data_IF_657904510714
#
_entry.id   IF_657904510714
#
_cell.length_a   1.000
_cell.length_b   1.000
_cell.length_c   1.000
_cell.angle_alpha   90.00
_cell.angle_beta   90.00
_cell.angle_gamma   90.00
#
_symmetry.space_group_name_H-M   'P 1'
#
loop_
_entity.id
_entity.type
_entity.pdbx_description
1 polymer ?
#
# COMPACT_ATOMS: atom_id res chain seq x y z
N UNK A 1 2.71 -22.91 -3.44
CA UNK A 1 4.16 -22.47 -3.84
C UNK A 1 4.17 -22.05 -4.92
N UNK A 2 4.83 -21.18 -5.11
CA UNK A 2 5.52 -20.26 -6.38
C UNK A 2 6.17 -20.79 -7.35
N UNK A 3 5.53 -22.03 -8.11
CA UNK A 3 6.91 -22.49 -9.16
C UNK A 3 7.86 -21.22 -10.09
N UNK A 4 7.59 -19.93 -9.71
CA UNK A 4 7.99 -19.07 -10.66
C UNK A 4 9.03 -18.27 -10.33
N UNK A 5 9.98 -18.50 -8.94
CA UNK A 5 11.05 -18.50 -8.61
C UNK A 5 12.69 -18.58 -9.62
N UNK A 6 12.91 -17.88 -10.78
CA UNK A 6 14.08 -17.94 -11.12
C UNK A 6 15.43 -18.30 -10.37
N UNK A 7 15.50 -19.44 -10.42
CA UNK A 7 16.82 -20.21 -9.73
C UNK A 7 17.81 -19.22 -11.43
N UNK A 8 18.86 -18.71 -10.11
CA UNK A 8 20.33 -18.62 -10.94
C UNK A 8 21.41 -19.34 -11.35
N UNK A 9 21.21 -19.89 -12.37
CA UNK A 9 22.72 -20.57 -12.20
C UNK A 9 24.11 -19.72 -12.49
N UNK A 10 24.11 -19.67 -10.99
CA UNK A 10 25.36 -18.94 -10.48
C UNK A 10 26.42 -19.69 -11.93
N UNK A 11 27.33 -18.74 -12.82
CA UNK A 11 28.39 -18.80 -13.12
C UNK A 11 29.45 -18.75 -11.83
N UNK A 12 30.40 -19.44 -11.79
CA UNK A 12 31.43 -18.94 -11.09
C UNK A 12 32.63 -17.84 -11.47
N UNK A 13 32.01 -17.39 -11.87
CA UNK A 13 32.68 -15.76 -12.22
C UNK A 13 32.90 -14.68 -11.08
N UNK A 14 32.87 -15.05 -10.19
CA UNK A 14 34.08 -14.71 -8.57
C UNK A 14 34.36 -13.40 -9.26
N UNK A 15 35.25 -13.68 -10.10
CA UNK A 15 36.30 -12.15 -10.43
C UNK A 15 35.64 -10.97 -10.67
N UNK A 16 34.75 -11.03 -11.57
CA UNK A 16 33.81 -9.98 -12.09
C UNK A 16 33.07 -8.88 -11.14
N UNK A 17 32.93 -9.60 -10.30
CA UNK A 17 32.06 -8.92 -9.10
C UNK A 17 32.70 -8.32 -7.70
N UNK A 18 33.69 -8.10 -8.16
CA UNK A 18 34.72 -7.99 -6.54
C UNK A 18 34.88 -6.43 -6.61
N UNK A 19 34.23 -5.54 -7.57
CA UNK A 19 34.38 -4.33 -7.25
C UNK A 19 33.17 -3.64 -6.71
N UNK A 20 31.96 -4.29 -7.19
CA UNK A 20 30.92 -3.72 -6.94
C UNK A 20 30.22 -3.22 -5.23
N UNK A 21 30.09 -2.07 -5.00
CA UNK A 21 29.66 -1.96 -3.87
C UNK A 21 28.48 -2.40 -3.14
N UNK A 22 27.69 -3.05 -3.50
CA UNK A 22 26.92 -4.20 -2.93
C UNK A 22 27.40 -5.09 -1.77
N UNK A 23 28.89 -5.14 -2.05
CA UNK A 23 29.78 -6.67 -1.50
C UNK A 23 28.91 -7.25 0.02
N UNK A 24 28.50 -6.27 0.74
CA UNK A 24 28.02 -6.86 2.26
C UNK A 24 26.26 -6.82 2.13
N UNK A 25 25.56 -8.19 1.69
CA UNK A 25 24.69 -8.20 1.63
C UNK A 25 23.13 -9.07 0.55
N UNK A 26 23.87 -8.68 -0.56
CA UNK A 26 22.76 -8.96 -1.40
C UNK A 26 23.16 -10.51 -2.20
N UNK A 27 24.62 -11.12 -2.47
CA UNK A 27 25.18 -11.79 -2.79
C UNK A 27 25.97 -12.94 -1.95
N UNK A 28 25.28 -13.16 -0.58
CA UNK A 28 26.52 -13.69 0.04
C UNK A 28 26.84 -14.96 -0.64
N UNK A 29 27.45 -15.63 -0.54
CA UNK A 29 28.11 -17.42 -1.30
C UNK A 29 26.99 -18.16 -0.41
N UNK A 30 26.33 -17.53 0.43
CA UNK A 30 25.45 -18.70 1.53
C UNK A 30 23.98 -18.86 0.98
N UNK A 31 23.26 -17.20 0.61
CA UNK A 31 22.04 -17.07 -0.34
C UNK A 31 21.89 -17.43 -1.71
N UNK A 32 23.29 -17.57 -2.42
CA UNK A 32 23.08 -18.32 -3.45
C UNK A 32 22.96 -19.77 -3.95
N UNK A 33 23.26 -20.71 -2.36
CA UNK A 33 22.90 -22.07 -2.39
C UNK A 33 21.56 -22.35 -1.70
N UNK A 34 20.86 -21.46 -1.35
CA UNK A 34 19.27 -21.90 -0.36
C UNK A 34 18.59 -20.87 -1.39
N UNK A 35 17.47 -21.27 -1.98
CA UNK A 35 16.18 -20.64 -2.34
C UNK A 35 15.85 -19.84 -1.85
N UNK A 36 15.42 -20.13 0.02
CA UNK A 36 14.47 -19.64 0.69
C UNK A 36 15.24 -18.31 1.56
N UNK A 37 16.78 -18.70 1.88
CA UNK A 37 17.62 -17.93 1.85
C UNK A 37 17.54 -16.52 1.06
N UNK A 38 17.87 -16.78 -0.52
CA UNK A 38 17.73 -15.89 -1.69
C UNK A 38 16.79 -15.02 -1.56
N UNK A 39 15.44 -15.82 -1.19
CA UNK A 39 13.98 -14.80 -0.58
C UNK A 39 14.41 -13.52 0.43
N UNK A 40 14.40 -14.50 0.83
CA UNK A 40 14.62 -13.59 2.67
C UNK A 40 15.46 -12.54 2.62
N UNK A 41 17.04 -12.62 1.36
CA UNK A 41 18.12 -11.44 1.59
C UNK A 41 17.11 -10.54 0.61
N UNK A 42 16.55 -11.10 -0.78
CA UNK A 42 16.00 -10.02 -0.79
C UNK A 42 15.11 -9.24 -0.82
N UNK A 43 14.28 -9.80 0.18
CA UNK A 43 13.07 -9.50 0.76
C UNK A 43 13.39 -8.40 1.38
N UNK A 44 14.61 -8.26 2.57
CA UNK A 44 14.99 -7.84 3.58
C UNK A 44 15.72 -6.38 3.41
N UNK A 45 16.26 -6.58 2.30
CA UNK A 45 16.73 -5.17 1.84
C UNK A 45 15.61 -4.30 0.96
N UNK A 46 14.38 -4.94 0.51
CA UNK A 46 13.50 -4.30 -0.23
C UNK A 46 12.96 -3.47 0.92
N UNK A 47 12.85 -4.05 2.16
CA UNK A 47 12.18 -3.27 3.08
C UNK A 47 13.00 -2.03 3.66
N UNK A 48 14.34 -2.09 3.66
CA UNK A 48 15.32 -0.88 3.52
C UNK A 48 15.48 0.45 2.45
N UNK A 49 15.15 1.42 2.52
CA UNK A 49 15.02 2.39 1.39
C UNK A 49 16.02 1.98 0.61
N UNK A 50 17.34 2.82 1.29
CA UNK A 50 18.92 3.02 0.86
C UNK A 50 19.05 1.43 0.00
N UNK A 51 18.54 -0.03 0.82
CA UNK A 51 19.43 -0.69 -0.19
C UNK A 51 18.55 -0.94 -1.26
N UNK A 52 17.15 -0.99 -0.86
CA UNK A 52 16.00 -0.80 -2.02
C UNK A 52 16.53 -0.23 -2.80
N UNK A 53 16.87 0.80 -3.38
CA UNK A 53 17.49 2.01 -3.87
C UNK A 53 18.86 1.11 -5.02
N UNK A 54 19.70 0.82 -3.98
CA UNK A 54 20.58 0.33 -4.44
C UNK A 54 20.41 -1.40 -5.09
N UNK A 55 19.65 -1.86 -4.35
CA UNK A 55 18.85 -3.01 -5.30
C UNK A 55 18.77 -2.78 -6.62
N UNK A 56 17.38 -2.05 -6.93
CA UNK A 56 17.07 -1.59 -7.68
C UNK A 56 17.99 -1.21 -9.32
N UNK A 57 18.80 -0.48 -8.37
CA UNK A 57 19.87 -0.01 -9.50
C UNK A 57 20.59 -1.45 -9.94
N UNK A 58 20.78 -2.13 -9.06
CA UNK A 58 21.70 -3.51 -9.67
C UNK A 58 20.79 -4.23 -10.68
N UNK A 59 19.63 -4.36 -10.00
CA UNK A 59 18.19 -5.08 -11.42
C UNK A 59 18.65 -4.43 -12.50
N UNK A 60 18.75 -3.82 -13.25
CA UNK A 60 19.11 -3.20 -14.24
C UNK A 60 19.93 -3.49 -15.11
N UNK A 61 20.91 -4.03 -14.54
CA UNK A 61 21.94 -5.22 -15.31
C UNK A 61 22.10 -6.37 -14.75
N UNK A 62 21.00 -6.73 -14.48
CA UNK A 62 20.79 -8.05 -13.76
C UNK A 62 19.59 -9.01 -13.93
N UNK A 63 19.25 -9.19 -15.19
CA UNK A 63 17.61 -9.59 -15.87
C UNK A 63 17.00 -10.70 -14.36
N UNK A 64 18.00 -11.63 -13.89
CA UNK A 64 17.60 -12.82 -12.60
C UNK A 64 16.87 -11.85 -11.67
N UNK A 65 17.74 -10.94 -11.20
CA UNK A 65 17.21 -10.30 -10.11
C UNK A 65 16.30 -9.72 -10.20
N UNK A 66 16.00 -8.40 -11.42
CA UNK A 66 15.16 -7.84 -12.03
C UNK A 66 13.28 -8.94 -12.01
N UNK A 67 13.67 -10.31 -12.65
CA UNK A 67 12.44 -10.82 -11.95
C UNK A 67 12.22 -11.11 -10.66
N UNK A 68 13.36 -11.71 -9.71
CA UNK A 68 13.23 -11.77 -8.05
C UNK A 68 12.19 -10.96 -7.68
N UNK A 69 12.91 -9.32 -8.05
CA UNK A 69 11.94 -8.17 -7.43
C UNK A 69 10.89 -7.83 -7.46
N UNK A 70 10.74 -8.15 -8.80
CA UNK A 70 9.12 -8.22 -9.54
C UNK A 70 8.30 -9.15 -8.67
N UNK A 71 8.46 -10.19 -8.28
CA UNK A 71 7.72 -11.41 -7.34
C UNK A 71 7.51 -10.89 -6.38
N UNK A 72 9.42 -10.26 -5.59
CA UNK A 72 8.45 -10.26 -4.49
C UNK A 72 7.27 -8.74 -3.94
N UNK A 73 7.56 -7.85 -5.16
CA UNK A 73 6.78 -6.32 -5.31
C UNK A 73 5.11 -7.14 -5.51
N UNK A 74 5.02 -7.80 -6.48
CA UNK A 74 3.39 -7.96 -6.85
C UNK A 74 2.97 -8.68 -5.49
N UNK A 75 4.12 -10.01 -4.90
CA UNK A 75 3.25 -10.60 -3.55
C UNK A 75 3.11 -9.58 -2.09
N UNK A 76 4.37 -8.63 -2.38
CA UNK A 76 3.76 -7.57 -1.11
C UNK A 76 2.33 -6.33 -1.69
N UNK A 77 2.56 -6.35 -2.86
CA UNK A 77 1.16 -5.83 -2.72
C UNK A 77 0.17 -6.30 -3.20
N UNK A 78 -0.27 -7.40 -3.39
CA UNK A 78 -1.45 -8.83 -3.59
C UNK A 78 -1.59 -9.12 -2.24
N UNK A 79 -0.79 -9.46 -1.52
CA UNK A 79 -0.86 -10.04 0.18
C UNK A 79 -0.47 -9.85 1.60
N UNK A 80 0.21 -8.59 1.60
CA UNK A 80 1.02 -7.82 2.70
C UNK A 80 0.15 -6.27 3.07
N UNK A 81 0.78 -5.37 1.78
CA UNK A 81 0.73 -4.06 2.00
C UNK A 81 0.36 -3.57 0.13
N UNK A 82 -1.04 -3.51 0.25
CA UNK A 82 -1.44 -2.58 -1.18
C UNK A 82 -1.18 -1.44 -1.58
N UNK A 83 -0.44 -0.54 -0.23
CA UNK A 83 0.43 0.50 -0.51
C UNK A 83 1.45 0.89 -1.25
N UNK A 84 2.73 -0.82 -1.34
CA UNK A 84 3.24 -0.70 -2.05
C UNK A 84 3.66 -1.39 -3.38
N UNK A 85 2.45 -0.18 -3.80
CA UNK A 85 2.29 -0.06 -5.93
C UNK A 85 3.94 0.22 -6.38
N UNK A 86 3.68 0.51 -7.59
CA UNK A 86 4.47 0.81 -8.33
C UNK A 86 4.84 2.27 -8.05
N UNK A 87 4.06 2.95 -7.67
CA UNK A 87 4.34 4.58 -7.18
C UNK A 87 5.11 4.90 -6.29
N UNK A 88 4.74 3.85 -4.73
CA UNK A 88 5.58 3.48 -3.98
C UNK A 88 7.22 3.25 -4.63
N UNK A 89 7.48 2.26 -4.81
CA UNK A 89 8.63 1.90 -5.41
C UNK A 89 9.08 2.97 -6.62
N UNK A 90 8.61 3.58 -7.14
CA UNK A 90 9.42 4.73 -8.13
C UNK A 90 9.87 5.78 -7.00
N UNK A 91 9.00 6.09 -5.70
CA UNK A 91 9.75 6.96 -4.33
C UNK A 91 10.47 6.31 -3.82
N UNK A 92 10.94 5.09 -3.75
CA UNK A 92 11.92 4.58 -3.14
C UNK A 92 13.23 4.48 -4.17
N UNK A 93 13.48 4.53 -5.42
CA UNK A 93 13.75 4.71 -6.16
C UNK A 93 14.72 6.15 -6.64
N UNK A 94 13.68 7.21 -6.81
CA UNK A 94 14.04 8.29 -6.49
C UNK A 94 15.10 8.74 -5.76
N UNK A 95 15.02 8.01 -4.65
CA UNK A 95 15.90 8.09 -3.15
C UNK A 95 15.13 9.21 -1.87
N UNK A 96 13.56 8.39 -2.22
CA UNK A 96 12.79 9.87 -1.53
C UNK A 96 12.77 8.51 0.39
N UNK A 97 12.94 10.08 0.85
CA UNK A 97 12.49 8.87 2.18
C UNK A 97 11.50 9.23 3.13
N UNK A 98 10.44 8.43 3.03
CA UNK A 98 9.39 8.24 3.93
C UNK A 98 9.66 8.27 5.35
N UNK A 99 10.72 8.41 6.43
CA UNK A 99 11.04 8.92 7.53
C UNK A 99 10.69 10.59 7.42
N UNK A 100 11.19 11.19 6.30
CA UNK A 100 10.88 12.28 6.39
C UNK A 100 9.39 12.46 5.89
N UNK A 101 8.63 12.25 6.73
CA UNK A 101 6.92 12.22 6.40
C UNK A 101 6.43 13.07 5.92
N UNK A 102 5.84 12.38 4.64
CA UNK A 102 5.32 12.96 3.40
C UNK A 102 4.57 14.16 3.65
N UNK A 103 5.22 14.99 3.02
CA UNK A 103 4.93 16.97 3.80
C UNK A 103 3.09 17.17 3.54
N UNK A 104 3.24 17.53 4.90
CA UNK A 104 1.44 17.38 5.18
C UNK A 104 1.26 18.40 3.68
N UNK A 105 0.00 17.87 3.22
CA UNK A 105 -0.28 18.50 2.27
C UNK A 105 -1.03 19.73 3.05
N UNK A 106 -1.01 21.25 2.63
CA UNK A 106 -1.96 21.73 3.84
C UNK A 106 -3.66 22.52 2.55
N UNK A 107 -3.55 21.32 1.60
CA UNK A 107 -4.80 21.63 1.07
C UNK A 107 -5.49 20.02 0.68
N UNK A 108 -6.67 20.13 0.50
CA UNK A 108 -7.42 19.12 -0.25
C UNK A 108 -7.44 18.44 -1.37
N UNK A 109 -6.44 19.13 -1.91
CA UNK A 109 -6.48 18.94 -3.81
C UNK A 109 -5.50 17.86 -3.91
N UNK A 110 -5.24 17.09 -2.52
CA UNK A 110 -4.17 16.17 -3.14
C UNK A 110 -4.58 15.03 -2.57
N UNK A 111 -5.86 15.10 -1.68
CA UNK A 111 -6.15 13.56 -1.14
C UNK A 111 -6.13 12.75 -2.44
N UNK A 112 -5.86 11.29 -1.86
CA UNK A 112 -5.57 10.42 -2.16
C UNK A 112 -6.67 9.08 -1.86
N UNK A 113 -7.96 8.51 -2.25
CA UNK A 113 -9.07 7.55 -1.80
C UNK A 113 -8.10 6.28 -2.21
N UNK A 114 -8.74 5.73 -1.13
CA UNK A 114 -7.84 4.31 -1.55
C UNK A 114 -9.43 3.24 -0.73
N UNK A 115 -10.00 2.38 -1.21
CA UNK A 115 -10.40 2.14 -3.16
C UNK A 115 -11.41 3.08 -3.83
N UNK A 116 -11.16 3.88 -4.69
CA UNK A 116 -12.78 4.53 -5.61
C UNK A 116 -13.75 4.03 -5.56
N UNK A 117 -14.00 3.03 -5.23
CA UNK A 117 -15.13 2.22 -4.74
C UNK A 117 -14.72 1.34 -3.87
N UNK A 118 -15.54 1.11 -2.84
CA UNK A 118 -15.56 0.26 -2.16
C UNK A 118 -16.35 -0.68 -1.87
N UNK A 119 -16.05 -2.24 -2.47
CA UNK A 119 -16.81 -3.46 -2.60
C UNK A 119 -16.44 -3.94 -0.95
N UNK A 120 -17.41 -3.45 -0.05
CA UNK A 120 -17.35 -4.49 1.26
C UNK A 120 -18.36 -5.31 1.53
N UNK A 121 -18.43 -6.55 1.88
CA UNK A 121 -19.44 -7.11 2.07
C UNK A 121 -19.75 -6.97 3.53
N UNK A 122 -21.05 -6.94 3.56
CA UNK A 122 -21.54 -6.68 5.20
C UNK A 122 -21.96 -7.65 5.57
N UNK A 123 -21.65 -8.59 5.22
CA UNK A 123 -22.27 -10.60 5.54
C UNK A 123 -21.19 -10.47 6.29
N UNK A 124 -19.91 -11.04 5.63
CA UNK A 124 -18.57 -11.34 6.24
C UNK A 124 -18.04 -10.70 7.50
N UNK A 125 -18.65 -9.51 8.31
CA UNK A 125 -17.95 -9.10 8.89
C UNK A 125 -16.32 -8.93 8.88
N UNK A 126 -15.72 -9.19 7.82
CA UNK A 126 -14.75 -8.72 6.84
C UNK A 126 -14.72 -7.63 5.85
N UNK A 127 -14.76 -6.41 6.12
CA UNK A 127 -14.92 -4.97 5.42
C UNK A 127 -13.82 -4.55 5.04
N UNK A 128 -13.33 -4.22 3.53
CA UNK A 128 -11.74 -4.29 3.13
C UNK A 128 -12.22 -2.73 3.54
N UNK A 129 -11.66 -2.42 4.83
CA UNK A 129 -11.50 -0.87 5.46
C UNK A 129 -11.03 0.33 4.30
N UNK A 130 -12.12 1.24 3.91
CA UNK A 130 -12.14 2.55 3.30
C UNK A 130 -11.31 3.54 4.17
N UNK A 131 -10.01 3.83 3.45
CA UNK A 131 -9.10 4.23 3.79
C UNK A 131 -9.00 6.13 3.34
N UNK A 132 -8.81 7.24 3.63
CA UNK A 132 -8.81 8.11 2.93
C UNK A 132 -7.32 8.63 3.74
N UNK A 133 -6.43 8.73 2.41
CA UNK A 133 -4.94 9.50 3.16
C UNK A 133 -4.92 10.72 2.78
N UNK A 134 -3.51 11.13 3.10
CA UNK A 134 -3.02 12.93 2.78
C UNK A 134 -3.86 13.79 3.48
N UNK A 135 -4.91 13.51 4.06
CA UNK A 135 -5.41 14.40 5.04
C UNK A 135 -4.94 15.19 5.70
N UNK A 136 -5.23 16.33 5.50
CA UNK A 136 -4.85 17.66 6.63
C UNK A 136 -5.08 17.45 8.26
N UNK A 137 -4.48 17.76 9.14
CA UNK A 137 -4.72 17.69 10.37
C UNK A 137 -6.17 18.52 10.95
N UNK A 138 -6.65 17.68 11.89
CA UNK A 138 -8.10 17.58 12.58
C UNK A 138 -9.11 17.86 11.20
N UNK A 139 -9.10 16.89 10.21
CA UNK A 139 -9.85 17.22 9.08
C UNK A 139 -11.03 16.12 10.19
N UNK A 140 -12.20 16.50 8.95
CA UNK A 140 -13.75 15.97 9.88
C UNK A 140 -13.72 15.26 8.38
N UNK A 141 -14.52 13.73 8.30
CA UNK A 141 -14.59 13.16 7.77
C UNK A 141 -16.44 12.80 8.08
N UNK A 142 -17.49 12.84 7.21
CA UNK A 142 -18.93 13.06 7.50
C UNK A 142 -19.39 12.16 6.58
N UNK A 143 -19.95 10.85 6.40
CA UNK A 143 -20.84 9.66 5.97
C UNK A 143 -22.30 10.43 5.86
N UNK A 144 -22.75 10.36 4.69
CA UNK A 144 -24.12 10.92 4.04
C UNK A 144 -24.77 9.96 3.47
N UNK A 145 -25.60 9.64 3.56
CA UNK A 145 -26.79 8.74 2.76
C UNK A 145 -27.33 9.67 1.83
N UNK A 146 -28.08 8.79 0.64
CA UNK A 146 -28.42 9.50 -0.56
C UNK A 146 -29.29 10.75 -0.26
N UNK A 147 -30.16 10.58 0.88
CA UNK A 147 -30.80 11.84 1.31
C UNK A 147 -30.10 13.47 2.05
N UNK A 148 -28.83 12.51 2.07
CA UNK A 148 -27.86 14.03 2.50
C UNK A 148 -27.94 13.58 4.13
N UNK A 149 -28.65 13.01 4.61
CA UNK A 149 -28.80 12.57 5.96
C UNK A 149 -27.36 12.54 6.43
N UNK A 150 -26.83 12.45 7.65
CA UNK A 150 -25.39 12.27 8.00
C UNK A 150 -25.90 11.10 9.21
N UNK A 151 -24.65 9.98 8.66
CA UNK A 151 -25.35 8.65 9.15
C UNK A 151 -24.18 8.00 10.14
N UNK A 152 -22.44 9.23 10.00
CA UNK A 152 -21.45 8.78 10.85
C UNK A 152 -20.13 9.86 10.47
N UNK A 153 -19.66 10.79 11.62
CA UNK A 153 -18.82 11.83 11.71
C UNK A 153 -17.34 10.79 12.28
N UNK A 154 -16.49 11.13 12.07
CA UNK A 154 -15.25 10.62 12.32
C UNK A 154 -14.16 11.85 11.83
N UNK A 155 -13.21 12.02 13.25
CA UNK A 155 -12.24 13.43 13.58
C UNK A 155 -10.96 12.26 13.02
N UNK A 156 -10.00 13.30 12.42
CA UNK A 156 -8.79 12.62 12.11
C UNK A 156 -7.83 12.78 13.29
N UNK A 157 -8.10 13.65 13.93
CA UNK A 157 -7.61 13.74 15.52
C UNK A 157 -8.03 11.95 16.36
N UNK A 158 -8.94 11.88 16.51
CA UNK A 158 -9.19 10.19 16.34
C UNK A 158 -8.15 9.31 16.12
N UNK A 159 -7.58 9.31 14.89
CA UNK A 159 -6.46 8.48 14.48
C UNK A 159 -5.01 8.86 14.65
N UNK A 160 -5.08 10.09 15.52
CA UNK A 160 -3.81 10.78 16.02
C UNK A 160 -3.21 11.82 15.09
N UNK A 161 -3.54 12.05 14.32
CA UNK A 161 -2.85 13.25 13.31
C UNK A 161 -2.22 12.77 12.06
N UNK A 162 -2.38 11.65 12.00
CA UNK A 162 -1.59 10.58 11.05
C UNK A 162 -1.60 10.94 9.82
N UNK A 163 -2.57 11.67 9.19
CA UNK A 163 -3.13 12.47 7.60
C UNK A 163 -3.74 11.30 7.11
N UNK A 164 -4.77 10.41 7.86
CA UNK A 164 -5.48 9.01 7.18
C UNK A 164 -6.62 9.32 8.14
N UNK A 165 -8.06 8.50 7.77
CA UNK A 165 -8.80 8.16 8.53
C UNK A 165 -9.33 6.82 7.81
N UNK A 166 -9.79 6.03 8.37
CA UNK A 166 -10.61 4.34 8.02
C UNK A 166 -11.90 4.54 8.91
N UNK A 167 -12.72 3.71 7.68
CA UNK A 167 -14.12 3.53 7.99
C UNK A 167 -14.28 2.20 7.31
N UNK A 168 -14.98 1.47 8.36
CA UNK A 168 -14.98 -0.25 8.58
C UNK A 168 -16.55 -0.75 7.75
N UNK A 169 -17.43 0.58 7.44
CA UNK A 169 -18.92 0.16 6.57
C UNK A 169 -20.01 0.57 8.05
N UNK A 170 -19.55 0.59 9.51
CA UNK A 170 -20.71 1.31 10.35
C UNK A 170 -20.92 2.57 10.34
N UNK A 171 -22.42 2.54 10.99
CA UNK A 171 -22.60 3.53 11.55
C UNK A 171 -22.40 4.48 12.56
N UNK A 172 -23.17 5.26 12.77
CA UNK A 172 -22.96 5.71 14.74
C UNK A 172 -23.96 5.19 15.59
N UNK A 173 -24.37 3.87 15.38
CA UNK A 173 -25.06 2.49 16.17
C UNK A 173 -24.14 1.60 16.22
N UNK A 174 -22.84 1.65 15.79
CA UNK A 174 -22.13 0.82 15.47
C UNK A 174 -22.59 -0.30 14.74
N UNK A 175 -24.07 -0.58 13.54
CA UNK A 175 -24.33 -1.73 12.96
C UNK A 175 -23.68 -0.94 11.80
N UNK A 176 -24.03 -1.80 10.62
CA UNK A 176 -23.43 -1.95 9.63
C UNK A 176 -24.25 -1.36 8.58
N UNK A 177 -23.71 -0.33 7.67
CA UNK A 177 -24.88 0.15 6.45
C UNK A 177 -25.21 -0.65 6.19
N UNK A 178 -26.27 -0.20 4.89
CA UNK A 178 -26.94 -1.22 4.09
C UNK A 178 -26.18 -1.00 2.85
N UNK A 179 -26.09 -2.22 2.04
CA UNK A 179 -25.49 -1.81 0.67
C UNK A 179 -26.33 -0.70 -0.01
N UNK A 180 -25.87 0.30 -0.58
CA UNK A 180 -26.11 1.76 -1.22
C UNK A 180 -25.05 2.15 -2.07
N UNK A 181 -25.29 3.19 -2.91
CA UNK A 181 -24.82 4.89 -2.68
C UNK A 181 -24.70 6.01 -1.39
N UNK A 182 -23.11 6.08 -1.30
CA UNK A 182 -23.06 6.80 0.19
C UNK A 182 -22.17 8.11 -0.50
N UNK A 183 -22.43 9.38 0.63
CA UNK A 183 -21.21 10.17 -0.17
C UNK A 183 -20.50 10.95 1.05
N UNK A 184 -18.94 10.96 1.11
CA UNK A 184 -18.34 11.54 2.40
C UNK A 184 -18.07 12.94 2.03
N UNK A 185 -18.15 13.83 2.90
CA UNK A 185 -18.26 14.97 2.98
C UNK A 185 -16.71 15.16 4.25
N UNK A 186 -15.19 15.42 3.62
CA UNK A 186 -14.41 16.32 4.42
C UNK A 186 -14.41 17.44 4.11
N UNK A 187 -14.19 17.95 5.94
CA UNK A 187 -13.59 19.57 5.87
C UNK A 187 -12.28 19.52 6.80
N UNK A 188 -11.61 20.49 6.48
CA UNK A 188 -10.68 20.85 6.60
C UNK A 188 -10.65 21.97 7.77
N UNK A 189 -10.01 22.09 8.76
CA UNK A 189 -9.96 23.70 9.91
C UNK A 189 -10.32 25.00 9.22
N UNK A 190 -9.95 25.10 7.65
CA UNK A 190 -10.33 26.02 6.96
C UNK A 190 -12.01 25.99 6.50
N UNK A 191 -12.38 25.24 6.68
CA UNK A 191 -13.89 24.86 6.04
C UNK A 191 -14.00 24.52 4.86
N UNK A 192 -12.94 24.82 3.75
CA UNK A 192 -12.76 23.61 2.86
C UNK A 192 -13.46 22.44 2.73
N UNK A 193 -14.23 22.32 1.90
CA UNK A 193 -14.97 21.26 1.81
C UNK A 193 -14.28 20.42 0.41
N UNK A 194 -14.56 19.05 0.78
CA UNK A 194 -14.15 17.83 -0.27
C UNK A 194 -15.48 17.16 -0.29
N UNK A 195 -16.16 16.50 -1.54
CA UNK A 195 -17.26 15.93 -1.36
C UNK A 195 -16.66 14.43 -2.32
N UNK A 196 -16.41 12.79 -1.74
CA UNK A 196 -16.31 12.17 -2.64
C UNK A 196 -17.70 11.02 -2.61
N UNK A 197 -17.76 10.32 -3.74
CA UNK A 197 -19.28 9.25 -3.84
C UNK A 197 -18.59 8.05 -3.82
N UNK A 198 -19.12 7.07 -2.47
CA UNK A 198 -18.77 5.65 -2.37
C UNK A 198 -19.80 4.95 -2.85
N UNK A 199 -20.03 3.47 -3.61
CA UNK A 199 -20.24 2.67 -3.77
C UNK A 199 -20.35 1.87 -3.15
N UNK A 200 -20.81 1.48 -2.01
CA UNK A 200 -21.54 0.32 -1.35
C UNK A 200 -21.78 -0.94 -1.43
N UNK A 201 -21.50 -1.87 -2.25
CA UNK A 201 -22.32 -3.22 -2.79
C UNK A 201 -21.89 -4.22 -2.07
N UNK A 202 -22.82 -5.15 -1.88
CA UNK A 202 -22.66 -6.48 -1.61
C UNK A 202 -21.62 -7.48 -2.47
N UNK A 203 -20.77 -8.42 -1.76
CA UNK A 203 -19.86 -8.79 -2.78
C UNK A 203 -20.77 -10.53 -3.23
N UNK A 204 -21.15 -10.51 -4.02
CA UNK A 204 -22.18 -11.61 -4.12
C UNK A 204 -21.02 -12.87 -4.85
N UNK A 205 -20.49 -13.59 -4.19
CA UNK A 205 -19.49 -14.59 -4.68
C UNK A 205 -20.91 -15.97 -5.26
N UNK A 206 -20.32 -15.67 -6.45
CA UNK A 206 -21.00 -16.84 -7.46
C UNK A 206 -20.45 -18.24 -7.22
N UNK A 207 -20.76 -18.76 -6.32
CA UNK A 207 -20.03 -20.28 -6.81
C UNK A 207 -20.82 -21.12 -7.72
N UNK A 208 -19.84 -21.32 -8.51
CA UNK A 208 -20.28 -22.05 -10.07
C UNK A 208 -20.39 -23.48 -9.41
N UNK A 209 -21.10 -23.83 -9.08
CA UNK A 209 -21.97 -25.27 -9.20
C UNK A 209 -21.27 -26.09 -10.43
#
# INVERSE_FOLDING_TARGET
>A
MNKDWPAAQYTNDYEAHRSDPLKDGFATVYAATNLLEDRAETYAHLMVNEEAEKLMKRAEKDPVLDKKIKIIKKFLMEKCCYEMNEDYWKKIAAGYDFSAGDKKVSSLEKLKIFPDSVKMDPEKKTGADFKISNLPENCVLSIMDKTGAELLTLKESDFGNKGFIIWNGKGIDGSYLPAGNYSCVILDENKNKKTIKIVYSKSTIMFLN
#
